data_IF_812728091236
#
_entry.id   IF_812728091236
#
_cell.length_a   1.000
_cell.length_b   1.000
_cell.length_c   1.000
_cell.angle_alpha   90.00
_cell.angle_beta   90.00
_cell.angle_gamma   90.00
#
_symmetry.space_group_name_H-M   'P 1'
#
loop_
_entity.id
_entity.type
_entity.pdbx_description
1 polymer ?
#
# COMPACT_ATOMS: atom_id res chain seq x y z
N UNK A 1 3.70 6.29 19.71
CA UNK A 1 3.54 5.62 18.76
C UNK A 1 3.59 5.93 17.52
N UNK A 2 4.50 5.27 16.41
CA UNK A 2 4.43 5.19 14.87
C UNK A 2 3.30 4.66 14.54
N UNK A 3 2.02 4.38 13.65
CA UNK A 3 1.26 4.11 13.12
C UNK A 3 1.73 3.48 11.63
N UNK A 4 0.76 2.55 11.12
CA UNK A 4 1.28 2.52 9.54
C UNK A 4 0.06 2.10 9.07
N UNK A 5 -0.17 2.68 7.36
CA UNK A 5 -1.07 2.13 7.26
C UNK A 5 -1.03 1.07 5.52
N UNK A 6 -1.28 -0.15 6.26
CA UNK A 6 -1.58 -0.91 5.11
C UNK A 6 -2.48 -0.98 3.90
N UNK A 7 -2.07 -0.56 2.75
CA UNK A 7 -3.34 -0.41 1.94
C UNK A 7 -3.20 -1.45 0.93
N UNK A 8 -3.96 -2.75 0.71
CA UNK A 8 -4.10 -3.64 0.03
C UNK A 8 -5.05 -3.67 -1.04
N UNK A 9 -4.25 -3.88 -2.05
CA UNK A 9 -5.00 -3.92 -3.49
C UNK A 9 -5.04 -4.93 -3.84
N UNK A 10 -6.55 -5.63 -4.86
CA UNK A 10 -5.89 -6.58 -5.31
C UNK A 10 -6.20 -6.71 -6.56
N UNK A 11 -5.24 -7.14 -7.42
CA UNK A 11 -4.99 -7.13 -8.70
C UNK A 11 -3.88 -8.17 -9.16
N UNK A 12 -4.10 -9.05 -10.35
CA UNK A 12 -3.55 -10.37 -11.17
C UNK A 12 -2.36 -9.64 -12.40
N UNK A 13 -2.76 -8.28 -12.40
CA UNK A 13 -2.01 -7.84 -13.70
C UNK A 13 -0.62 -6.86 -12.62
N UNK A 14 0.51 -8.16 -13.08
CA UNK A 14 1.60 -7.11 -12.93
C UNK A 14 2.18 -5.71 -13.13
N UNK A 15 1.51 -5.19 -14.73
CA UNK A 15 2.06 -4.49 -15.62
C UNK A 15 0.93 -2.92 -14.22
N UNK A 16 -0.37 -3.59 -13.56
CA UNK A 16 -1.39 -2.39 -12.93
C UNK A 16 -0.49 -2.38 -11.92
N UNK A 17 0.42 -3.43 -10.72
CA UNK A 17 1.15 -2.97 -9.96
C UNK A 17 1.92 -2.27 -9.93
N UNK A 18 3.14 -2.19 -11.29
CA UNK A 18 3.89 -1.55 -10.89
C UNK A 18 3.63 -0.31 -11.23
N UNK A 19 2.99 -0.03 -11.85
CA UNK A 19 2.05 1.48 -12.13
C UNK A 19 1.72 2.19 -10.83
N UNK A 20 1.09 1.50 -10.08
CA UNK A 20 0.28 1.53 -8.54
C UNK A 20 1.55 1.91 -7.93
N UNK A 21 2.45 1.59 -7.78
CA UNK A 21 3.76 1.40 -6.82
C UNK A 21 4.00 3.00 -7.45
N UNK A 22 4.75 3.05 -8.42
CA UNK A 22 5.30 4.83 -8.53
C UNK A 22 4.07 5.81 -8.50
N UNK A 23 2.51 5.62 -8.45
CA UNK A 23 1.67 6.28 -8.41
C UNK A 23 1.56 6.41 -6.83
N UNK A 24 1.66 5.65 -6.31
CA UNK A 24 2.04 5.74 -4.67
C UNK A 24 2.53 6.21 -3.90
N UNK A 25 3.71 5.44 -4.35
CA UNK A 25 5.44 5.77 -4.13
C UNK A 25 5.26 7.75 -4.23
N UNK A 26 4.30 8.31 -5.34
CA UNK A 26 4.80 9.37 -5.38
C UNK A 26 3.20 10.43 -4.67
N UNK A 27 2.58 9.76 -3.83
CA UNK A 27 1.87 10.12 -2.73
C UNK A 27 2.49 9.65 -1.62
N UNK A 28 3.25 9.07 -1.43
CA UNK A 28 3.81 9.48 -0.01
C UNK A 28 4.21 8.13 0.70
N UNK A 29 3.81 6.68 -0.21
CA UNK A 29 4.12 5.49 0.66
C UNK A 29 5.37 5.06 0.32
N UNK A 30 6.00 4.40 1.48
CA UNK A 30 7.38 4.27 1.88
C UNK A 30 7.73 2.46 1.23
N UNK A 31 6.96 2.06 1.65
CA UNK A 31 7.01 0.37 1.22
C UNK A 31 5.83 -0.49 0.20
N UNK A 32 6.73 -0.88 -0.39
CA UNK A 32 5.88 -2.40 -1.40
C UNK A 32 5.87 -3.56 -0.60
N UNK A 33 4.45 -4.41 -1.25
CA UNK A 33 4.82 -5.85 -1.14
C UNK A 33 4.11 -6.28 -2.37
N UNK A 34 4.84 -6.57 -3.86
CA UNK A 34 4.31 -7.19 -4.77
C UNK A 34 3.53 -8.52 -4.71
N UNK A 35 2.45 -9.16 -5.27
CA UNK A 35 2.05 -10.85 -4.55
C UNK A 35 1.40 -11.18 -6.12
N UNK A 36 1.91 -12.43 -6.31
CA UNK A 36 0.68 -12.81 -7.69
C UNK A 36 -0.89 -12.31 -7.80
N UNK A 37 -1.44 -12.05 -6.94
CA UNK A 37 -2.94 -10.96 -7.13
C UNK A 37 -3.36 -10.22 -6.03
N UNK A 38 -2.24 -9.41 -5.39
CA UNK A 38 -2.15 -8.36 -4.73
C UNK A 38 -1.43 -7.35 -4.25
N UNK A 39 -1.35 -6.33 -4.38
CA UNK A 39 -0.60 -5.27 -4.36
C UNK A 39 -0.41 -5.24 -2.74
N UNK A 40 0.59 -5.02 -1.79
CA UNK A 40 0.37 -4.44 -0.37
C UNK A 40 1.22 -3.04 -0.33
N UNK A 41 0.92 -2.09 -0.09
CA UNK A 41 1.08 -0.93 -0.03
C UNK A 41 1.59 0.09 1.97
N UNK A 42 2.46 0.18 1.73
CA UNK A 42 2.60 1.26 3.86
C UNK A 42 3.16 2.61 3.47
N UNK A 43 2.42 3.01 4.77
CA UNK A 43 2.53 4.75 4.36
C UNK A 43 2.26 5.09 5.71
N UNK A 44 3.20 6.00 6.49
CA UNK A 44 2.88 6.33 8.01
C UNK A 44 1.28 7.01 7.99
N UNK A 45 0.38 6.38 8.89
CA UNK A 45 -0.87 6.72 9.38
C UNK A 45 -0.64 8.57 9.25
N UNK A 46 0.29 9.19 9.82
CA UNK A 46 -0.12 10.43 9.38
C UNK A 46 0.51 11.47 8.45
N UNK A 47 1.13 10.60 7.29
CA UNK A 47 0.98 10.93 6.30
C UNK A 47 -0.28 10.40 5.15
N UNK A 48 -0.68 9.55 5.62
CA UNK A 48 -2.24 8.57 4.67
C UNK A 48 -2.93 9.91 4.41
N UNK A 49 -3.31 9.62 2.79
CA UNK A 49 -4.70 10.74 2.74
C UNK A 49 -5.51 10.16 1.88
N UNK A 50 -6.52 9.60 2.75
CA UNK A 50 -7.62 9.05 1.91
C UNK A 50 -7.88 9.75 0.45
N UNK A 51 -7.93 11.05 0.52
CA UNK A 51 -8.39 12.04 -0.74
C UNK A 51 -7.70 12.02 -1.59
N UNK A 52 -6.40 11.51 -1.84
CA UNK A 52 -5.79 11.48 -3.05
C UNK A 52 -5.19 10.31 -3.19
N UNK A 53 -5.65 8.77 -2.90
CA UNK A 53 -6.07 7.76 -2.87
C UNK A 53 -7.20 6.90 -3.94
N UNK A 54 -8.29 7.61 -2.90
CA UNK A 54 -9.36 7.24 -3.74
C UNK A 54 -9.41 7.87 -5.50
N UNK A 55 -8.93 8.87 -5.94
CA UNK A 55 -9.04 9.08 -7.82
C UNK A 55 -8.05 8.32 -8.42
N UNK A 56 -6.77 7.27 -7.66
CA UNK A 56 -6.13 6.49 -8.27
C UNK A 56 -6.65 5.40 -8.32
N UNK A 57 -7.92 4.78 -7.21
CA UNK A 57 -7.93 3.55 -6.74
C UNK A 57 -9.38 3.55 -7.80
N UNK A 58 -9.89 4.70 -8.35
CA UNK A 58 -11.11 4.75 -9.37
C UNK A 58 -10.63 4.97 -10.45
N UNK A 59 -9.66 5.87 -10.79
CA UNK A 59 -8.89 5.36 -12.30
C UNK A 59 -8.63 4.45 -12.72
N UNK A 60 -8.33 3.43 -11.84
CA UNK A 60 -7.74 1.84 -12.18
C UNK A 60 -9.06 1.04 -11.96
N UNK A 61 -10.44 1.32 -11.71
CA UNK A 61 -11.33 0.55 -11.33
C UNK A 61 -11.24 -0.26 -10.22
N UNK A 62 -10.60 -0.42 -9.47
CA UNK A 62 -9.40 -1.06 -8.11
C UNK A 62 -11.28 -0.77 -7.20
N UNK A 63 -12.25 -2.15 -7.24
CA UNK A 63 -12.88 -1.82 -6.24
C UNK A 63 -13.16 -2.67 -5.21
N UNK A 64 -12.16 -3.54 -5.33
CA UNK A 64 -11.48 -4.48 -4.16
C UNK A 64 -10.15 -4.16 -3.51
N UNK A 65 -10.03 -3.33 -2.16
CA UNK A 65 -9.17 -2.86 -1.57
C UNK A 65 -9.62 -3.00 -0.21
N UNK A 66 -8.45 -2.99 0.76
CA UNK A 66 -8.42 -3.00 2.26
C UNK A 66 -7.28 -2.48 2.80
N UNK A 67 -8.07 -0.98 3.74
CA UNK A 67 -6.85 -0.58 4.37
C UNK A 67 -6.69 -0.92 6.02
N UNK A 68 -5.98 -1.55 5.75
CA UNK A 68 -5.33 -1.80 7.84
C UNK A 68 -4.54 -0.67 8.38
N UNK A 69 -4.38 -0.57 9.68
CA UNK A 69 -3.89 0.10 10.55
C UNK A 69 -3.25 -1.10 11.40
N UNK A 70 -1.71 -0.91 10.72
CA UNK A 70 -1.02 -1.22 11.62
C UNK A 70 -0.03 -1.03 12.82
N UNK A 71 -0.12 -1.31 13.75
CA UNK A 71 0.32 -0.54 15.30
C UNK A 71 1.84 -1.42 15.27
N UNK A 72 2.60 -0.31 15.28
CA UNK A 72 3.99 -0.41 15.81
C UNK A 72 5.02 -1.81 15.79
N UNK A 73 4.58 -2.18 16.86
CA UNK A 73 5.13 -3.65 16.89
C UNK A 73 5.19 -4.67 16.22
N UNK A 74 4.82 -5.12 15.11
CA UNK A 74 5.37 -6.12 14.48
C UNK A 74 5.88 -5.54 12.50
N UNK A 75 5.95 -4.44 12.04
CA UNK A 75 6.38 -4.05 11.17
C UNK A 75 7.71 -3.89 10.84
N UNK A 76 8.64 -3.54 11.70
CA UNK A 76 10.01 -3.95 11.38
C UNK A 76 10.31 -5.13 11.39
N UNK A 77 10.21 -5.94 12.41
CA UNK A 77 9.96 -7.76 12.27
C UNK A 77 9.76 -8.05 11.43
N UNK A 78 8.93 -8.31 10.35
CA UNK A 78 8.60 -8.51 8.99
C UNK A 78 9.48 -8.29 7.57
N UNK A 79 10.24 -7.15 7.95
CA UNK A 79 10.86 -6.80 7.01
C UNK A 79 12.29 -7.26 7.41
N UNK A 80 12.87 -7.61 8.13
CA UNK A 80 14.24 -7.49 8.76
C UNK A 80 14.49 -9.07 8.32
N UNK A 81 13.06 -9.68 8.91
CA UNK A 81 12.90 -11.41 8.14
C UNK A 81 12.99 -11.70 7.07
N UNK A 82 12.72 -10.73 6.10
CA UNK A 82 12.79 -11.16 4.51
C UNK A 82 13.68 -11.06 3.44
N UNK A 83 14.95 -10.50 4.57
CA UNK A 83 16.27 -9.91 4.38
C UNK A 83 17.25 -11.03 4.51
#
# INVERSE_FOLDING_TARGET
MQQFICLQIHTESLQLQETLIALLSANGFEAFEEKDNELLAYIDKQQFKKGDILPILENFKISIYSITKIENKNWNQQWERSF
#
